data_IF_473289175188
#
_entry.id   IF_473289175188
#
_cell.length_a   1.000
_cell.length_b   1.000
_cell.length_c   1.000
_cell.angle_alpha   90.00
_cell.angle_beta   90.00
_cell.angle_gamma   90.00
#
_symmetry.space_group_name_H-M   'P 1'
#
loop_
_entity.id
_entity.type
_entity.pdbx_description
1 polymer ?
#
# COMPACT_ATOMS: atom_id res chain seq x y z
N UNK A 1 -23.35 -36.19 -23.73
CA UNK A 1 -23.26 -35.75 -24.87
C UNK A 1 -21.92 -35.19 -24.81
N UNK A 2 -20.84 -35.18 -25.29
CA UNK A 2 -19.65 -34.68 -25.17
C UNK A 2 -19.50 -33.81 -26.22
N UNK A 3 -19.01 -32.19 -26.31
CA UNK A 3 -18.16 -31.82 -27.02
C UNK A 3 -16.89 -30.58 -26.67
N UNK A 4 -16.00 -31.14 -26.10
CA UNK A 4 -14.97 -30.36 -26.49
C UNK A 4 -14.50 -29.24 -27.64
N UNK A 5 -13.72 -28.13 -27.31
CA UNK A 5 -13.50 -27.46 -28.16
C UNK A 5 -12.60 -26.76 -27.65
N UNK A 6 -11.20 -27.56 -27.54
CA UNK A 6 -9.42 -27.00 -27.69
C UNK A 6 -9.27 -26.03 -28.83
N UNK A 7 -9.07 -24.91 -28.83
CA UNK A 7 -7.69 -24.23 -30.07
C UNK A 7 -6.51 -24.02 -29.09
N UNK A 8 -5.84 -24.11 -30.14
CA UNK A 8 -4.51 -23.57 -30.17
C UNK A 8 -3.98 -22.61 -29.67
N UNK A 9 -2.54 -23.04 -29.13
CA UNK A 9 -1.47 -21.97 -28.97
C UNK A 9 -1.04 -21.43 -30.32
N UNK A 10 -0.19 -19.57 -30.48
CA UNK A 10 -0.12 -19.53 -31.55
C UNK A 10 1.03 -18.02 -31.00
N UNK A 11 1.79 -18.62 -30.38
CA UNK A 11 2.87 -17.31 -30.52
C UNK A 11 4.13 -17.99 -30.39
N UNK A 12 5.38 -17.51 -31.36
CA UNK A 12 6.62 -17.23 -30.89
C UNK A 12 7.86 -17.90 -32.25
N UNK A 13 7.99 -17.19 -33.10
CA UNK A 13 9.38 -16.79 -33.90
C UNK A 13 10.13 -15.95 -34.30
N UNK A 14 10.64 -14.96 -33.60
CA UNK A 14 11.46 -14.20 -33.57
C UNK A 14 12.85 -14.30 -33.18
N UNK A 15 14.22 -13.72 -33.06
CA UNK A 15 14.98 -13.30 -34.10
C UNK A 15 16.25 -13.53 -34.29
N UNK A 16 17.11 -13.48 -35.06
CA UNK A 16 18.76 -12.99 -34.76
C UNK A 16 18.86 -12.21 -33.95
N UNK A 17 20.69 -12.25 -33.53
CA UNK A 17 21.35 -11.51 -33.49
C UNK A 17 22.93 -11.72 -33.18
N UNK A 18 23.89 -11.26 -34.04
CA UNK A 18 24.87 -11.53 -34.38
C UNK A 18 26.21 -11.06 -33.34
N UNK A 19 27.08 -11.01 -33.02
CA UNK A 19 28.50 -10.64 -32.81
C UNK A 19 29.68 -11.06 -33.09
N UNK A 20 30.21 -10.76 -34.16
CA UNK A 20 31.70 -10.55 -34.45
C UNK A 20 33.06 -9.32 -33.61
N UNK A 21 33.84 -9.73 -32.70
CA UNK A 21 34.62 -9.05 -32.54
C UNK A 21 36.22 -9.16 -32.80
N UNK A 22 36.55 -8.28 -33.35
CA UNK A 22 38.62 -8.36 -33.51
C UNK A 22 38.83 -8.02 -32.70
N UNK A 23 40.04 -7.95 -32.58
CA UNK A 23 41.46 -7.47 -32.48
C UNK A 23 42.94 -7.89 -31.43
N UNK A 24 43.69 -8.67 -32.21
CA UNK A 24 45.15 -8.26 -32.14
C UNK A 24 45.53 -7.50 -30.30
N UNK A 25 46.81 -8.37 -30.05
CA UNK A 25 47.81 -7.79 -29.83
C UNK A 25 48.95 -8.09 -29.16
N UNK A 26 50.17 -7.77 -30.27
CA UNK A 26 51.67 -7.96 -30.04
C UNK A 26 52.04 -7.30 -28.77
N UNK A 27 53.21 -8.48 -28.46
CA UNK A 27 54.50 -7.59 -27.28
C UNK A 27 55.01 -8.87 -27.50
N UNK A 28 56.63 -8.26 -27.86
CA UNK A 28 57.76 -8.33 -27.43
C UNK A 28 59.04 -7.81 -28.07
N UNK A 29 59.83 -7.30 -27.49
CA UNK A 29 61.42 -7.31 -27.19
C UNK A 29 62.09 -6.22 -27.70
N UNK A 30 62.61 -5.63 -26.51
CA UNK A 30 64.46 -5.25 -26.25
C UNK A 30 65.11 -4.70 -25.16
N UNK A 31 65.94 -5.57 -24.97
CA UNK A 31 66.94 -5.08 -23.51
C UNK A 31 67.67 -4.25 -23.78
N UNK A 32 68.95 -3.15 -22.75
CA UNK A 32 70.38 -3.24 -22.81
C UNK A 32 70.63 -1.83 -22.90
N UNK A 33 70.87 -1.49 -22.04
CA UNK A 33 72.01 -0.58 -22.26
C UNK A 33 72.28 1.00 -21.23
N UNK A 34 73.37 0.58 -19.76
CA UNK A 34 74.19 1.19 -19.01
C UNK A 34 74.13 2.86 -18.13
N UNK A 35 73.81 2.89 -17.15
CA UNK A 35 75.02 2.87 -16.19
C UNK A 35 75.76 5.18 -16.32
N UNK A 36 75.42 5.22 -15.19
CA UNK A 36 75.48 6.49 -14.87
C UNK A 36 77.03 7.40 -15.11
N UNK A 37 77.26 8.37 -14.53
CA UNK A 37 78.28 9.24 -13.75
C UNK A 37 77.29 10.75 -13.19
N UNK A 38 76.99 10.91 -12.16
CA UNK A 38 76.55 12.25 -10.98
C UNK A 38 77.40 13.66 -11.29
N UNK A 39 76.42 14.11 -10.93
CA UNK A 39 76.88 15.69 -10.54
C UNK A 39 75.94 16.34 -9.96
N UNK A 40 76.53 16.98 -9.09
CA UNK A 40 75.21 17.67 -8.10
C UNK A 40 75.01 19.14 -8.51
N UNK A 41 73.92 19.91 -8.42
CA UNK A 41 73.51 21.21 -7.63
C UNK A 41 72.46 21.64 -8.89
N UNK A 42 71.31 22.24 -7.80
CA UNK A 42 69.82 22.64 -8.52
C UNK A 42 69.10 22.70 -6.90
N UNK A 43 68.60 23.69 -7.01
CA UNK A 43 67.42 23.97 -5.60
C UNK A 43 66.01 23.98 -6.22
N UNK A 44 64.81 23.40 -5.80
CA UNK A 44 63.29 23.81 -5.99
C UNK A 44 62.77 22.59 -5.13
N UNK A 45 62.86 23.63 -4.06
CA UNK A 45 61.34 24.60 -3.85
C UNK A 45 59.99 23.41 -2.75
N UNK A 46 59.95 23.55 -1.55
CA UNK A 46 58.36 23.57 -1.04
C UNK A 46 57.50 22.26 -1.01
N UNK A 47 57.81 21.19 -0.12
CA UNK A 47 56.68 20.98 0.92
C UNK A 47 55.65 21.32 0.82
N UNK A 48 54.68 21.72 0.12
CA UNK A 48 53.43 21.66 0.20
C UNK A 48 52.63 19.96 0.33
N UNK A 49 52.59 19.75 1.52
CA UNK A 49 51.38 18.49 1.12
C UNK A 49 50.22 18.83 0.40
N UNK A 50 49.69 18.43 -0.94
CA UNK A 50 49.04 18.67 -1.76
C UNK A 50 47.52 17.82 -0.37
N UNK A 51 46.86 18.06 0.08
CA UNK A 51 45.84 18.00 0.92
C UNK A 51 44.90 16.93 -0.67
N UNK A 52 44.52 15.72 -0.75
CA UNK A 52 44.25 15.86 -1.62
C UNK A 52 42.43 15.96 -1.97
N UNK A 53 42.27 17.10 -2.53
CA UNK A 53 41.06 17.87 -2.73
C UNK A 53 40.17 16.58 -3.51
N UNK A 54 39.80 15.74 -2.55
CA UNK A 54 38.32 15.30 -3.30
C UNK A 54 37.32 15.93 -4.44
N UNK A 55 37.31 15.18 -5.71
CA UNK A 55 37.13 16.38 -6.59
C UNK A 55 35.74 16.91 -5.79
N UNK A 56 35.34 18.26 -6.56
CA UNK A 56 34.25 19.43 -6.15
C UNK A 56 32.89 18.50 -7.07
N UNK A 57 32.74 17.89 -7.44
CA UNK A 57 32.29 16.97 -8.57
C UNK A 57 31.69 15.69 -7.79
N UNK A 58 32.17 15.38 -6.15
CA UNK A 58 31.71 14.49 -5.02
C UNK A 58 30.75 14.92 -4.44
N UNK A 59 30.85 16.53 -4.30
CA UNK A 59 30.00 17.16 -2.92
C UNK A 59 28.68 17.00 -3.29
N UNK A 60 28.27 17.02 -4.92
CA UNK A 60 27.04 16.87 -5.69
C UNK A 60 25.90 15.64 -4.88
N UNK A 61 26.86 15.08 -4.60
CA UNK A 61 26.05 13.44 -3.92
C UNK A 61 25.01 13.38 -2.86
N UNK A 62 25.05 14.36 -2.25
CA UNK A 62 24.59 14.66 -0.84
C UNK A 62 23.27 15.56 -0.88
N UNK A 63 22.15 14.81 -0.33
CA UNK A 63 20.51 15.78 -0.84
C UNK A 63 20.25 15.35 -1.74
N UNK A 64 19.63 14.38 -2.17
CA UNK A 64 18.48 14.62 -3.35
C UNK A 64 17.10 13.91 -2.91
N UNK A 65 16.46 14.81 -1.98
CA UNK A 65 15.22 14.71 -1.55
C UNK A 65 14.82 13.67 -3.01
N UNK A 66 13.79 12.40 -2.96
CA UNK A 66 13.37 11.60 -4.14
C UNK A 66 11.76 11.39 -3.96
N UNK A 67 11.21 11.48 -5.21
CA UNK A 67 9.93 10.74 -4.96
C UNK A 67 9.77 9.87 -6.01
N UNK A 68 9.35 8.66 -5.21
CA UNK A 68 9.50 7.24 -6.24
C UNK A 68 8.48 6.46 -6.22
N UNK A 69 7.37 5.66 -6.88
CA UNK A 69 6.61 4.53 -6.34
C UNK A 69 6.74 3.65 -5.95
N UNK A 70 6.62 2.94 -4.53
CA UNK A 70 6.78 1.92 -3.99
C UNK A 70 5.21 1.18 -4.40
N UNK A 71 5.64 -0.46 -3.78
CA UNK A 71 4.91 -1.14 -4.12
C UNK A 71 4.92 -2.17 -2.63
N UNK A 72 4.13 -2.42 -1.67
CA UNK A 72 3.52 -2.77 -0.45
C UNK A 72 3.82 -4.40 -0.35
N UNK A 73 5.11 -4.21 0.58
CA UNK A 73 5.27 -6.05 0.77
C UNK A 73 4.73 -6.38 2.14
N UNK A 74 4.93 -5.33 3.14
CA UNK A 74 4.23 -5.87 4.38
C UNK A 74 3.60 -4.02 5.01
N UNK A 75 3.09 -4.00 5.97
CA UNK A 75 2.32 -3.18 6.81
C UNK A 75 2.45 -3.94 7.87
N UNK A 76 3.19 -2.64 8.98
CA UNK A 76 3.49 -3.25 10.27
C UNK A 76 2.41 -1.93 11.38
N UNK A 77 1.62 -2.13 11.80
CA UNK A 77 0.18 -1.38 12.89
C UNK A 77 0.65 -1.91 14.08
N UNK A 78 1.58 -2.33 14.69
CA UNK A 78 1.55 -2.81 16.13
C UNK A 78 1.95 -1.61 17.01
N UNK A 79 2.51 -0.23 16.46
CA UNK A 79 2.93 0.75 17.31
C UNK A 79 2.38 2.10 17.59
N UNK A 80 2.70 3.05 17.91
CA UNK A 80 2.42 4.32 17.85
C UNK A 80 2.16 4.65 16.08
N UNK A 81 2.84 4.19 15.26
CA UNK A 81 2.91 5.20 13.75
C UNK A 81 2.63 3.79 12.90
N UNK A 82 2.21 3.55 11.66
CA UNK A 82 2.20 2.88 11.02
C UNK A 82 3.15 3.27 9.87
N UNK A 83 4.38 1.51 9.94
CA UNK A 83 5.47 1.39 8.82
C UNK A 83 5.16 0.85 8.05
N UNK A 84 5.78 0.92 6.93
CA UNK A 84 5.66 -0.21 5.50
C UNK A 84 6.67 -0.39 5.06
N UNK A 85 6.71 -1.59 4.57
CA UNK A 85 8.35 -2.12 3.82
C UNK A 85 7.54 -2.70 2.59
N UNK A 86 8.39 -1.55 1.23
CA UNK A 86 8.15 -1.72 0.19
C UNK A 86 9.20 -1.70 -0.87
N UNK A 87 8.55 -2.13 -1.78
CA UNK A 87 9.48 -2.31 -3.17
C UNK A 87 9.29 -1.09 -3.73
N UNK A 88 10.66 -0.17 -4.40
CA UNK A 88 11.02 0.81 -4.85
C UNK A 88 11.66 0.14 -6.75
N UNK A 89 11.86 1.12 -7.56
CA UNK A 89 12.10 0.92 -8.40
C UNK A 89 14.01 0.18 -8.36
N UNK A 90 13.88 -0.66 -9.85
CA UNK A 90 15.30 -1.32 -9.82
C UNK A 90 15.28 -2.60 -8.72
N UNK A 91 14.06 -2.91 -7.81
CA UNK A 91 14.21 -3.67 -7.17
C UNK A 91 15.11 -3.60 -5.55
N UNK A 92 15.00 -2.08 -4.78
CA UNK A 92 15.62 -1.44 -4.25
C UNK A 92 14.69 -2.13 -2.77
N UNK A 93 14.80 -1.81 -1.64
CA UNK A 93 13.68 -2.61 -0.52
C UNK A 93 14.10 -1.47 -0.06
N UNK A 94 12.79 -0.53 0.40
CA UNK A 94 12.55 0.24 1.66
C UNK A 94 12.03 -0.29 2.67
N UNK A 95 12.69 -0.24 4.06
CA UNK A 95 11.77 -0.93 5.33
C UNK A 95 11.60 0.26 6.35
N UNK A 96 11.22 0.24 7.29
CA UNK A 96 10.45 1.40 8.04
C UNK A 96 9.93 2.42 7.90
N UNK A 97 9.29 2.49 6.29
CA UNK A 97 9.12 3.87 6.37
C UNK A 97 7.60 4.40 6.72
N UNK A 98 7.76 5.15 7.07
CA UNK A 98 6.25 6.12 7.82
C UNK A 98 5.10 5.89 7.22
N UNK A 99 3.93 5.26 7.10
CA UNK A 99 2.64 6.09 6.14
C UNK A 99 2.39 7.07 7.28
N UNK A 100 1.97 7.99 5.76
CA UNK A 100 1.26 9.24 7.28
C UNK A 100 -0.48 8.77 7.16
N UNK A 101 -0.90 8.85 8.29
CA UNK A 101 -2.17 8.40 8.28
C UNK A 101 -2.96 10.20 9.00
N UNK A 102 -4.31 10.61 7.94
CA UNK A 102 -4.69 11.97 8.73
C UNK A 102 -5.51 11.12 10.17
N UNK A 103 -5.79 12.25 11.63
CA UNK A 103 -6.38 11.81 12.47
C UNK A 103 -8.07 11.47 12.42
N UNK A 104 -8.68 10.55 12.77
CA UNK A 104 -9.70 10.18 12.61
C UNK A 104 -10.14 9.05 11.23
N UNK A 105 -8.74 8.42 10.53
CA UNK A 105 -9.08 7.79 9.35
C UNK A 105 -7.89 6.55 10.04
N UNK A 106 -8.32 5.41 9.74
CA UNK A 106 -7.14 4.03 10.02
C UNK A 106 -7.64 3.10 8.38
N UNK A 107 -6.92 3.00 7.93
CA UNK A 107 -6.48 1.87 6.96
C UNK A 107 -5.02 1.03 7.58
N UNK A 108 -5.18 -0.18 6.96
CA UNK A 108 -4.24 -1.06 6.42
C UNK A 108 -4.60 -1.68 5.53
N UNK A 109 -3.76 -0.92 3.89
CA UNK A 109 -3.88 -1.51 3.12
C UNK A 109 -2.86 -3.10 2.93
N UNK A 110 -3.38 -4.26 1.89
CA UNK A 110 -3.05 -5.61 1.99
C UNK A 110 -1.58 -5.29 0.62
N UNK A 111 -0.61 -6.57 0.89
CA UNK A 111 0.16 -6.69 0.20
C UNK A 111 -0.08 -6.34 -1.05
N UNK A 112 0.76 -5.79 -1.99
CA UNK A 112 1.20 -5.56 -3.46
C UNK A 112 -0.31 -3.80 -3.79
N UNK A 113 0.04 -3.66 -2.62
CA UNK A 113 -0.82 -2.08 -2.97
C UNK A 113 0.16 -0.93 -3.50
N UNK A 114 0.03 0.16 -4.18
CA UNK A 114 1.14 0.90 -4.67
C UNK A 114 1.03 2.52 -4.14
N UNK A 115 2.01 2.90 -3.90
CA UNK A 115 1.78 4.28 -3.41
C UNK A 115 3.25 5.09 -3.82
N UNK A 116 3.36 6.41 -3.34
CA UNK A 116 4.42 7.03 -3.76
C UNK A 116 5.41 7.25 -2.59
N UNK A 117 6.52 7.40 -2.32
CA UNK A 117 7.54 7.44 -1.21
C UNK A 117 8.24 8.86 -1.47
N UNK A 118 8.32 9.58 -0.82
CA UNK A 118 8.82 10.51 -0.49
C UNK A 118 9.94 10.13 0.90
N UNK A 119 11.29 10.47 -0.05
CA UNK A 119 12.27 9.92 0.27
C UNK A 119 13.41 11.64 1.10
N UNK A 120 13.42 11.67 2.31
CA UNK A 120 13.62 13.16 2.63
C UNK A 120 15.52 12.75 3.02
N UNK A 121 16.07 13.83 2.06
CA UNK A 121 17.84 13.49 3.04
C UNK A 121 18.83 12.43 1.48
N UNK A 122 20.33 12.48 2.60
CA UNK A 122 20.93 11.73 1.81
C UNK A 122 20.60 10.14 1.24
N UNK A 123 21.01 9.42 0.44
CA UNK A 123 20.46 8.16 -0.41
C UNK A 123 21.18 7.15 0.53
N UNK A 124 22.09 7.54 0.89
CA UNK A 124 22.81 6.48 1.63
C UNK A 124 22.12 5.73 3.43
N UNK A 125 20.78 6.46 3.30
CA UNK A 125 19.87 5.44 4.20
C UNK A 125 20.50 6.46 5.99
N UNK A 126 21.03 7.70 6.45
CA UNK A 126 20.71 8.07 7.41
C UNK A 126 19.05 8.31 7.51
N UNK A 127 19.24 8.05 8.69
CA UNK A 127 17.05 7.62 9.18
C UNK A 127 16.56 8.88 9.23
N UNK A 128 16.78 9.78 7.86
CA UNK A 128 15.66 10.69 7.44
C UNK A 128 14.76 10.54 7.08
N UNK A 129 13.36 11.32 7.76
CA UNK A 129 11.86 10.97 7.14
C UNK A 129 11.47 10.24 5.23
N UNK A 130 11.35 9.16 5.50
CA UNK A 130 10.73 8.52 4.34
C UNK A 130 9.18 8.20 5.03
N UNK A 131 8.32 8.81 3.90
CA UNK A 131 7.04 8.85 3.86
C UNK A 131 6.63 8.23 2.50
N UNK A 132 5.63 7.09 3.25
CA UNK A 132 4.44 6.77 2.15
C UNK A 132 3.53 6.88 2.33
N UNK A 133 2.78 7.92 1.40
CA UNK A 133 1.70 8.47 1.05
C UNK A 133 1.00 7.48 0.12
N UNK A 134 -0.83 7.36 0.32
CA UNK A 134 -1.58 6.86 -0.43
C UNK A 134 -1.74 4.94 0.44
N UNK A 135 -1.23 4.35 -1.00
CA UNK A 135 -1.38 2.49 -0.93
C UNK A 135 -2.52 1.98 -1.51
N UNK A 136 -3.20 2.50 -2.46
CA UNK A 136 -4.19 1.90 -3.07
C UNK A 136 -3.85 0.44 -3.89
N UNK A 137 -4.56 -0.27 -3.73
CA UNK A 137 -4.79 -1.77 -4.23
C UNK A 137 -5.74 -1.26 -5.49
N UNK A 138 -5.15 -2.08 -6.80
CA UNK A 138 -5.34 -2.26 -7.98
C UNK A 138 -6.73 -3.56 -8.15
N UNK A 139 -6.72 -4.13 -7.61
CA UNK A 139 -7.81 -5.28 -7.73
C UNK A 139 -8.95 -5.16 -6.69
N UNK A 140 -8.58 -4.02 -5.24
CA UNK A 140 -9.58 -4.45 -4.39
C UNK A 140 -10.31 -2.27 -4.81
N UNK A 141 -9.49 -1.78 -5.36
CA UNK A 141 -10.36 -0.22 -5.64
C UNK A 141 -11.00 -0.66 -6.46
N UNK A 142 -12.78 0.44 -6.19
CA UNK A 142 -13.80 0.24 -6.84
C UNK A 142 -13.47 0.80 -8.19
N UNK A 143 -13.89 -0.43 -9.37
CA UNK A 143 -13.70 0.43 -10.77
C UNK A 143 -15.52 0.65 -11.32
N UNK A 144 -15.36 1.55 -12.17
CA UNK A 144 -16.35 2.06 -12.85
C UNK A 144 -17.73 2.28 -11.99
N UNK A 145 -17.39 3.29 -11.33
CA UNK A 145 -17.81 4.39 -10.49
C UNK A 145 -18.23 5.46 -10.78
N UNK A 146 -19.80 6.18 -10.57
CA UNK A 146 -19.63 7.24 -11.37
C UNK A 146 -19.12 8.51 -10.87
N UNK A 147 -19.07 9.50 -11.68
CA UNK A 147 -18.13 10.59 -11.38
C UNK A 147 -18.97 11.91 -10.30
N UNK A 148 -17.94 11.87 -9.12
CA UNK A 148 -18.35 12.75 -8.14
C UNK A 148 -18.62 11.65 -6.87
N UNK A 149 -18.71 10.27 -6.97
CA UNK A 149 -19.07 9.49 -6.14
C UNK A 149 -17.77 9.26 -4.81
N UNK A 150 -18.21 8.84 -3.90
CA UNK A 150 -17.43 8.86 -2.80
C UNK A 150 -17.21 7.15 -2.35
N UNK A 151 -16.79 6.88 -1.89
CA UNK A 151 -16.58 5.35 -1.26
C UNK A 151 -15.24 4.83 0.06
N UNK A 152 -15.90 4.20 1.53
CA UNK A 152 -14.94 3.82 1.98
C UNK A 152 -15.33 2.00 1.64
N UNK A 153 -13.78 1.50 1.43
CA UNK A 153 -14.12 0.24 1.40
C UNK A 153 -12.91 -0.73 1.69
N UNK A 154 -12.98 -2.17 1.67
CA UNK A 154 -12.12 -3.18 2.02
C UNK A 154 -11.90 -4.22 1.37
N UNK A 155 -10.65 -4.85 1.46
CA UNK A 155 -10.21 -5.72 0.82
C UNK A 155 -11.64 -6.97 0.12
N UNK A 156 -12.13 -6.90 0.77
CA UNK A 156 -13.33 -8.17 0.43
C UNK A 156 -14.73 -7.42 -0.12
N UNK A 157 -14.73 -7.03 -0.14
CA UNK A 157 -16.00 -6.02 -1.13
C UNK A 157 -16.71 -5.66 -0.13
N UNK A 158 -16.41 -5.02 0.79
CA UNK A 158 -17.62 -4.63 1.62
C UNK A 158 -17.47 -2.78 1.73
N UNK A 159 -18.50 -1.98 1.69
CA UNK A 159 -18.61 -0.75 0.97
C UNK A 159 -19.53 0.09 1.82
N UNK A 160 -19.18 1.62 2.26
CA UNK A 160 -19.98 2.24 2.45
C UNK A 160 -19.73 3.89 1.39
N UNK A 161 -20.71 4.00 0.48
CA UNK A 161 -20.68 5.17 -0.24
C UNK A 161 -21.97 6.49 -0.13
N UNK A 162 -21.19 7.15 -0.82
CA UNK A 162 -22.21 8.59 -0.72
C UNK A 162 -22.30 8.48 -2.60
N UNK A 163 -23.47 8.22 -2.93
CA UNK A 163 -23.86 7.98 -4.61
C UNK A 163 -25.16 8.88 -4.87
N UNK A 164 -25.42 9.72 -6.02
CA UNK A 164 -26.32 10.73 -6.61
C UNK A 164 -27.65 11.14 -5.36
N UNK A 165 -26.85 10.78 -3.82
CA UNK A 165 -27.57 12.08 -2.75
C UNK A 165 -28.02 11.06 -1.91
N UNK A 166 -27.46 9.49 -2.21
CA UNK A 166 -27.77 8.91 -1.30
C UNK A 166 -26.62 7.82 -0.68
N UNK A 167 -27.01 7.73 0.65
CA UNK A 167 -25.60 6.81 1.53
C UNK A 167 -25.97 5.29 1.42
N UNK A 168 -25.10 4.30 0.62
CA UNK A 168 -25.37 2.99 0.84
C UNK A 168 -24.18 2.00 1.55
N UNK A 169 -24.83 1.25 2.09
CA UNK A 169 -23.96 0.06 2.86
C UNK A 169 -23.97 -1.44 1.90
N UNK A 170 -22.73 -1.92 1.91
CA UNK A 170 -23.20 -3.34 1.17
C UNK A 170 -22.10 -4.21 1.49
N UNK A 171 -22.24 -5.09 2.24
CA UNK A 171 -21.93 -5.76 3.50
C UNK A 171 -21.99 -7.27 2.79
N UNK A 172 -21.08 -8.55 2.77
CA UNK A 172 -21.13 -10.08 2.02
C UNK A 172 -21.95 -10.52 3.47
N UNK A 173 -21.85 -10.40 4.99
CA UNK A 173 -21.81 -11.15 5.79
C UNK A 173 -23.21 -10.19 7.12
N UNK A 174 -22.32 -9.02 7.68
CA UNK A 174 -23.73 -8.47 8.11
C UNK A 174 -23.27 -7.52 8.70
N UNK A 175 -24.41 -5.80 8.41
CA UNK A 175 -24.04 -4.60 9.08
C UNK A 175 -24.60 -4.53 10.78
N UNK A 176 -23.67 -4.07 11.64
CA UNK A 176 -23.94 -4.23 13.09
C UNK A 176 -23.87 -2.31 13.36
N UNK A 177 -24.57 -2.25 14.42
CA UNK A 177 -24.90 -1.24 14.94
C UNK A 177 -24.86 -0.97 16.64
N UNK A 178 -24.49 -0.10 17.15
CA UNK A 178 -24.08 -0.63 18.53
C UNK A 178 -23.91 0.53 19.51
N UNK A 179 -24.75 1.26 20.14
CA UNK A 179 -25.17 2.64 21.31
C UNK A 179 -25.36 1.97 22.66
N UNK A 180 -24.40 2.23 23.38
CA UNK A 180 -24.47 1.81 25.21
C UNK A 180 -25.44 0.54 25.58
N UNK A 181 -25.21 -0.79 24.36
CA UNK A 181 -25.20 -2.04 25.16
C UNK A 181 -26.38 -2.59 23.76
N UNK A 182 -27.15 -1.56 23.34
CA UNK A 182 -28.02 -1.73 22.03
C UNK A 182 -27.59 -2.04 21.08
N UNK A 183 -28.06 -3.12 20.26
CA UNK A 183 -27.64 -3.40 19.08
C UNK A 183 -28.59 -3.75 17.95
N UNK A 184 -28.26 -3.04 16.91
CA UNK A 184 -28.99 -3.61 15.22
C UNK A 184 -28.20 -4.09 14.23
N UNK A 185 -28.46 -5.02 14.06
CA UNK A 185 -28.12 -6.15 13.21
C UNK A 185 -28.86 -6.36 12.26
N UNK A 186 -28.32 -6.12 11.06
CA UNK A 186 -28.82 -6.51 9.15
C UNK A 186 -27.44 -7.39 9.08
N UNK A 187 -28.54 -8.58 8.40
CA UNK A 187 -28.06 -9.93 7.48
C UNK A 187 -28.68 -10.76 6.56
N UNK A 188 -28.15 -11.71 5.71
CA UNK A 188 -29.35 -12.19 5.17
C UNK A 188 -30.47 -13.19 5.66
N UNK A 189 -30.60 -13.42 6.78
CA UNK A 189 -31.81 -13.53 8.02
C UNK A 189 -33.14 -12.65 8.43
N UNK A 190 -32.17 -11.51 8.30
CA UNK A 190 -32.86 -9.96 8.38
C UNK A 190 -32.57 -9.57 8.90
N UNK A 191 -33.66 -8.37 10.63
CA UNK A 191 -33.14 -7.79 10.82
C UNK A 191 -33.46 -8.36 12.25
N UNK A 192 -32.43 -7.76 13.34
CA UNK A 192 -32.45 -8.27 14.55
C UNK A 192 -32.22 -6.74 15.72
N UNK A 193 -32.73 -6.76 16.99
CA UNK A 193 -32.43 -5.52 17.63
C UNK A 193 -32.21 -6.49 19.44
N UNK A 194 -31.55 -6.10 19.65
CA UNK A 194 -31.20 -6.55 21.01
C UNK A 194 -30.39 -5.32 21.88
N UNK A 195 -30.88 -5.56 23.67
CA UNK A 195 -30.65 -4.39 24.44
C UNK A 195 -32.18 -3.46 23.77
N UNK A 196 -32.79 -2.98 25.12
CA UNK A 196 -33.26 -1.14 25.12
C UNK A 196 -34.62 -1.56 24.62
N UNK A 197 -35.31 -0.52 24.12
CA UNK A 197 -36.65 -0.50 23.77
C UNK A 197 -37.21 -0.50 22.58
N UNK A 198 -37.45 -0.99 22.01
CA UNK A 198 -38.08 -0.61 20.03
C UNK A 198 -39.57 -0.13 20.58
N UNK A 199 -39.31 1.37 20.06
CA UNK A 199 -40.89 2.24 20.36
C UNK A 199 -40.99 3.16 18.39
N UNK A 200 -42.53 2.85 18.49
CA UNK A 200 -42.77 3.67 17.53
C UNK A 200 -43.90 4.70 18.12
N UNK A 201 -43.41 5.74 17.19
CA UNK A 201 -44.03 7.21 17.98
C UNK A 201 -44.17 7.11 19.61
N UNK A 202 -43.58 7.00 20.27
CA UNK A 202 -43.52 6.39 21.76
C UNK A 202 -44.14 5.75 22.38
N UNK A 203 -44.76 4.67 21.51
CA UNK A 203 -45.16 3.23 22.46
C UNK A 203 -44.56 1.97 22.02
N UNK A 204 -44.29 1.64 23.44
CA UNK A 204 -43.13 1.11 23.11
C UNK A 204 -44.30 -0.62 22.15
N UNK A 205 -43.13 -1.20 21.62
CA UNK A 205 -43.54 -2.38 20.41
C UNK A 205 -43.08 -3.60 21.04
N UNK A 206 -41.97 -3.61 21.88
CA UNK A 206 -41.40 -4.76 22.61
C UNK A 206 -42.15 -5.66 23.24
N UNK A 207 -41.30 -6.55 23.90
CA UNK A 207 -42.45 -8.17 24.05
C UNK A 207 -42.98 -7.84 25.66
N UNK A 208 -43.52 -6.55 25.63
CA UNK A 208 -43.62 -5.91 27.33
C UNK A 208 -45.16 -5.07 26.94
N UNK A 209 -45.24 -5.12 25.44
CA UNK A 209 -46.19 -4.13 24.90
C UNK A 209 -47.46 -4.61 25.66
N UNK A 210 -48.92 -4.04 25.32
CA UNK A 210 -49.86 -4.39 26.51
C UNK A 210 -51.06 -3.36 25.88
N UNK A 211 -52.35 -4.68 25.62
CA UNK A 211 -53.34 -3.69 25.12
C UNK A 211 -54.44 -3.90 26.30
N UNK A 212 -54.82 -2.50 26.43
CA UNK A 212 -56.41 -2.81 26.89
C UNK A 212 -57.86 -2.79 26.74
N UNK A 213 -58.68 -2.43 27.58
CA UNK A 213 -60.04 -2.91 27.07
C UNK A 213 -60.48 -3.96 26.42
N UNK A 214 -59.83 -4.94 26.91
CA UNK A 214 -60.02 -6.53 26.34
C UNK A 214 -60.84 -6.75 27.30
N UNK A 215 -61.82 -7.89 26.89
CA UNK A 215 -62.64 -8.75 27.90
C UNK A 215 -62.13 -9.84 27.26
N UNK A 216 -61.74 -10.60 28.46
CA UNK A 216 -61.08 -12.26 28.41
C UNK A 216 -61.88 -13.45 28.45
N UNK A 217 -61.86 -14.14 27.64
CA UNK A 217 -61.98 -15.56 27.58
C UNK A 217 -61.48 -16.31 28.54
N UNK A 218 -62.11 -17.89 28.17
CA UNK A 218 -61.35 -18.70 28.68
C UNK A 218 -60.29 -19.40 28.00
N UNK A 219 -60.12 -19.20 27.27
CA UNK A 219 -58.96 -19.40 26.06
C UNK A 219 -57.43 -18.51 26.07
N UNK A 220 -56.38 -19.22 25.88
CA UNK A 220 -55.13 -18.50 25.63
C UNK A 220 -55.48 -18.05 24.38
N UNK A 221 -55.04 -17.17 23.84
CA UNK A 221 -54.51 -16.91 22.21
C UNK A 221 -53.17 -17.91 21.71
N UNK A 222 -53.11 -18.26 20.86
CA UNK A 222 -51.98 -18.67 20.11
C UNK A 222 -50.88 -17.50 20.18
N UNK A 223 -49.76 -18.05 19.47
CA UNK A 223 -48.57 -17.34 19.04
C UNK A 223 -49.13 -16.54 17.60
N UNK A 224 -48.47 -15.38 17.92
CA UNK A 224 -49.11 -14.67 16.26
C UNK A 224 -48.28 -15.82 15.50
N UNK A 225 -49.16 -15.65 14.16
CA UNK A 225 -48.80 -16.14 12.82
C UNK A 225 -47.93 -15.43 11.96
N UNK A 226 -46.80 -15.53 11.74
CA UNK A 226 -46.17 -15.07 10.96
C UNK A 226 -46.75 -14.64 9.48
#
# INVERSE_FOLDING_TARGET
MARRGRRTLGAAQLALCRSAVRRARDRSRHPGGRVRPGARRGRGLRHLRRADARSPRDARERRVSRIVRGRLVETDDAGDQQFVKLLGPRGETLSRVHRLQPFGFHSSSPADAHGVVLQLGPHDGGRLLNLALGMEHAQHRPKNREAGSSVLYDANGNMVSVVKGEVRIVHSAKITLVAGGTTLTISGSGVAISGGQVTHDGKNIGSDHKHGGVMRGSSPTDEPIG
#
